data_IF_680960524264
#
_entry.id   IF_680960524264
#
_cell.length_a   1.000
_cell.length_b   1.000
_cell.length_c   1.000
_cell.angle_alpha   90.00
_cell.angle_beta   90.00
_cell.angle_gamma   90.00
#
_symmetry.space_group_name_H-M   'P 1'
#
loop_
_entity.id
_entity.type
_entity.pdbx_description
1 polymer ?
#
# COMPACT_ATOMS: atom_id res chain seq x y z
N UNK A 1 10.90 19.29 -3.60
CA UNK A 1 12.05 18.94 -4.17
C UNK A 1 12.86 18.03 -2.93
N UNK A 2 12.09 16.94 -2.44
CA UNK A 2 12.62 16.01 -1.41
C UNK A 2 13.40 15.09 -2.03
N UNK A 3 14.31 15.11 -1.28
CA UNK A 3 15.81 13.89 -1.45
C UNK A 3 15.61 12.68 -0.94
N UNK A 4 15.99 11.86 -1.70
CA UNK A 4 15.88 10.02 -1.59
C UNK A 4 16.54 10.04 -0.21
N UNK A 5 15.31 9.83 1.04
CA UNK A 5 16.49 9.34 2.02
C UNK A 5 17.10 7.83 2.04
N UNK A 6 18.21 7.65 2.48
CA UNK A 6 19.35 6.35 2.49
C UNK A 6 18.50 5.04 2.67
N UNK A 7 19.00 4.09 1.77
CA UNK A 7 18.88 2.76 1.85
C UNK A 7 19.70 2.08 3.03
N UNK A 8 18.61 1.21 3.68
CA UNK A 8 19.60 0.33 5.31
C UNK A 8 19.00 -0.99 5.30
N UNK A 9 20.19 -1.25 5.19
CA UNK A 9 20.51 -3.01 5.10
C UNK A 9 20.24 -3.74 6.58
N UNK A 10 19.41 -4.67 6.55
CA UNK A 10 19.26 -5.80 7.54
C UNK A 10 18.30 -6.70 7.23
N UNK A 11 19.14 -8.37 6.45
CA UNK A 11 17.87 -9.13 6.00
C UNK A 11 17.72 -8.79 4.41
N UNK A 12 17.85 -9.61 3.31
CA UNK A 12 17.65 -9.81 2.23
C UNK A 12 16.10 -9.06 1.83
N UNK A 13 16.02 -8.20 2.16
CA UNK A 13 14.81 -7.45 1.84
C UNK A 13 15.47 -6.01 2.04
N UNK A 14 14.98 -5.09 0.88
CA UNK A 14 15.20 -3.84 0.63
C UNK A 14 13.78 -2.82 1.03
N UNK A 15 13.14 -2.49 1.58
CA UNK A 15 11.78 -1.70 1.84
C UNK A 15 12.25 -0.47 1.45
N UNK A 16 11.65 0.45 0.56
CA UNK A 16 11.74 1.30 0.07
C UNK A 16 10.23 2.35 0.22
N UNK A 17 9.85 3.15 1.14
CA UNK A 17 9.30 3.98 0.87
C UNK A 17 8.93 5.07 -0.20
N UNK A 18 8.36 4.44 -1.29
CA UNK A 18 8.29 5.29 -2.88
C UNK A 18 7.50 6.50 -2.59
N UNK A 19 6.52 6.52 -2.38
CA UNK A 19 5.63 7.54 -1.77
C UNK A 19 3.98 7.41 -0.33
N UNK A 20 4.07 8.70 0.29
CA UNK A 20 3.27 8.55 0.57
C UNK A 20 2.18 10.10 -0.12
N UNK A 21 0.85 9.32 -0.24
CA UNK A 21 -0.37 10.80 -0.54
C UNK A 21 -1.25 10.85 0.73
N UNK A 22 -1.85 12.02 0.93
CA UNK A 22 -2.24 12.87 1.87
C UNK A 22 -3.94 12.62 1.66
N UNK A 23 -4.30 10.84 0.86
CA UNK A 23 -5.12 10.69 1.22
C UNK A 23 -5.22 9.41 2.43
N UNK A 24 -5.94 9.42 3.22
CA UNK A 24 -6.03 8.66 4.74
C UNK A 24 -5.69 7.77 4.61
N UNK A 25 -4.31 8.29 5.75
CA UNK A 25 -2.95 7.71 5.15
C UNK A 25 -2.46 6.34 4.90
N UNK A 26 -2.44 6.24 3.19
CA UNK A 26 -2.33 5.58 2.45
C UNK A 26 -0.17 5.95 1.79
N UNK A 27 0.25 4.66 2.78
CA UNK A 27 1.82 4.37 1.94
C UNK A 27 1.99 3.66 1.04
N UNK A 28 2.51 3.71 -0.12
CA UNK A 28 3.34 2.58 -1.17
C UNK A 28 4.71 2.62 -0.57
N UNK A 29 4.48 1.60 -0.43
CA UNK A 29 5.67 0.34 -0.21
C UNK A 29 6.43 -0.58 -1.41
N UNK A 30 7.35 -0.32 -1.98
CA UNK A 30 8.67 -1.03 -2.59
C UNK A 30 8.90 -2.24 -1.92
N UNK A 31 8.48 -3.40 -1.77
CA UNK A 31 9.48 -4.43 -1.27
C UNK A 31 10.64 -5.26 -2.15
N UNK A 32 11.65 -4.92 -2.30
CA UNK A 32 12.80 -5.95 -3.47
C UNK A 32 13.25 -7.21 -2.34
N UNK A 33 12.97 -8.26 -2.69
CA UNK A 33 13.84 -9.27 -1.91
C UNK A 33 12.65 -10.18 -2.90
N UNK A 34 14.08 -11.49 -3.17
CA UNK A 34 13.94 -11.99 -4.40
C UNK A 34 13.45 -13.91 -3.76
N UNK A 35 13.37 -13.97 -2.19
CA UNK A 35 12.06 -15.57 -1.69
C UNK A 35 12.07 -15.13 -0.75
N UNK A 36 11.19 -14.73 0.06
CA UNK A 36 9.91 -14.92 1.13
C UNK A 36 9.32 -16.21 0.39
N UNK A 37 9.07 -17.08 0.86
CA UNK A 37 7.96 -17.99 0.55
C UNK A 37 6.60 -16.93 1.05
N UNK A 38 5.63 -17.42 0.70
CA UNK A 38 4.20 -16.92 1.03
C UNK A 38 4.01 -16.66 2.09
N UNK A 39 4.22 -15.34 2.74
CA UNK A 39 4.72 -15.63 4.24
C UNK A 39 5.30 -14.28 4.75
N UNK A 40 4.79 -13.63 5.80
CA UNK A 40 5.27 -12.80 6.68
C UNK A 40 6.39 -11.84 6.10
N UNK A 41 5.65 -10.30 5.56
CA UNK A 41 7.11 -9.67 5.49
C UNK A 41 7.51 -9.20 6.62
N UNK A 42 8.29 -8.22 7.45
CA UNK A 42 8.84 -7.59 8.24
C UNK A 42 9.14 -6.38 7.60
N UNK A 43 8.66 -5.26 7.67
CA UNK A 43 9.18 -3.93 7.54
C UNK A 43 9.46 -3.23 8.42
N UNK A 44 10.67 -2.76 8.44
CA UNK A 44 11.60 -1.33 9.48
C UNK A 44 11.05 0.00 8.22
N UNK A 45 10.65 0.93 8.90
CA UNK A 45 10.41 2.17 8.13
C UNK A 45 9.71 2.70 9.50
N UNK A 46 10.28 4.23 9.48
CA UNK A 46 9.94 5.44 10.14
C UNK A 46 8.41 5.55 9.85
N UNK A 47 8.10 5.56 8.90
CA UNK A 47 6.42 6.52 8.20
C UNK A 47 5.93 4.49 8.91
N UNK A 48 6.35 3.96 8.92
CA UNK A 48 5.26 2.99 9.10
C UNK A 48 4.87 2.56 10.55
N UNK A 49 5.95 2.99 10.93
CA UNK A 49 6.38 2.99 12.73
C UNK A 49 5.41 4.38 12.95
N UNK A 50 5.05 5.65 12.82
CA UNK A 50 4.63 6.88 12.70
C UNK A 50 2.86 5.96 12.80
N UNK A 51 2.78 5.87 11.71
CA UNK A 51 1.58 5.33 11.22
C UNK A 51 0.97 3.97 12.06
N UNK A 52 1.66 3.34 12.42
CA UNK A 52 1.39 2.53 13.63
C UNK A 52 0.99 3.13 15.40
N UNK A 53 1.52 4.04 15.52
CA UNK A 53 1.30 4.99 16.71
C UNK A 53 0.20 6.49 16.49
N UNK A 54 -0.10 6.62 15.33
CA UNK A 54 -1.19 7.87 15.05
C UNK A 54 -2.65 7.44 14.70
N UNK A 55 -2.75 5.78 14.58
CA UNK A 55 -4.13 5.43 14.70
C UNK A 55 -4.98 5.81 14.65
N UNK A 56 -5.58 7.44 13.67
CA UNK A 56 -6.21 8.29 13.74
C UNK A 56 -7.65 7.87 13.95
N UNK A 57 -8.10 6.44 13.09
CA UNK A 57 -9.72 5.88 13.07
C UNK A 57 -9.40 4.55 13.14
N UNK A 58 -9.24 3.92 14.60
CA UNK A 58 -9.41 2.59 15.04
C UNK A 58 -10.50 1.93 14.54
N UNK A 59 -9.90 0.53 14.04
CA UNK A 59 -10.63 -0.27 12.90
C UNK A 59 -10.78 -0.09 11.71
N UNK A 60 -10.29 1.10 11.00
CA UNK A 60 -10.16 1.66 9.62
C UNK A 60 -9.56 0.34 8.65
N UNK A 61 -8.44 -0.24 9.21
CA UNK A 61 -7.50 -0.94 8.28
C UNK A 61 -8.57 -2.19 8.70
N UNK A 62 -9.61 -2.71 9.63
CA UNK A 62 -10.12 -3.93 9.54
C UNK A 62 -11.09 -3.54 9.06
N UNK A 63 -11.95 -2.23 8.89
CA UNK A 63 -13.02 -2.30 7.64
C UNK A 63 -12.65 -2.48 6.35
N UNK A 64 -11.07 -1.77 6.02
CA UNK A 64 -11.19 -2.02 4.37
C UNK A 64 -10.92 -3.80 4.23
N UNK A 65 -10.16 -4.37 4.64
CA UNK A 65 -10.10 -5.30 4.68
C UNK A 65 -11.70 -6.32 4.63
N UNK A 66 -12.38 -5.84 5.89
CA UNK A 66 -13.55 -6.61 5.05
C UNK A 66 -14.83 -6.24 4.07
N UNK A 67 -14.45 -4.89 3.43
CA UNK A 67 -15.14 -4.63 2.22
C UNK A 67 -14.01 -5.21 1.03
N UNK A 68 -12.96 -5.49 1.24
CA UNK A 68 -12.08 -6.16 0.20
C UNK A 68 -12.37 -7.60 -0.10
N UNK A 69 -12.62 -8.58 1.26
CA UNK A 69 -12.99 -9.47 1.26
C UNK A 69 -14.14 -9.85 0.99
N UNK A 70 -15.47 -9.43 0.95
CA UNK A 70 -17.02 -9.02 0.55
C UNK A 70 -16.74 -8.60 -1.06
N UNK A 71 -16.23 -7.85 -1.60
CA UNK A 71 -16.18 -7.53 -3.02
C UNK A 71 -15.28 -9.01 -3.54
N UNK A 72 -14.59 -9.34 -3.31
CA UNK A 72 -13.86 -10.91 -3.40
C UNK A 72 -14.79 -11.71 -3.22
N UNK A 73 -15.44 -12.04 -2.55
CA UNK A 73 -16.60 -13.19 -2.14
C UNK A 73 -17.91 -12.75 -3.39
N UNK A 74 -17.80 -11.98 -3.97
CA UNK A 74 -19.28 -11.37 -5.22
C UNK A 74 -18.55 -11.11 -6.19
N UNK A 75 -17.01 -11.76 -6.14
CA UNK A 75 -16.66 -12.24 -7.55
C UNK A 75 -16.04 -10.65 -8.76
N UNK A 76 -15.82 -9.55 -7.39
CA UNK A 76 -15.42 -8.48 -8.25
C UNK A 76 -14.09 -8.46 -8.08
N UNK A 77 -13.61 -7.86 -9.30
CA UNK A 77 -12.42 -7.89 -9.74
C UNK A 77 -11.54 -6.71 -8.55
N UNK A 78 -10.48 -7.58 -7.74
CA UNK A 78 -10.14 -6.77 -6.63
C UNK A 78 -7.96 -7.21 -6.65
N UNK A 79 -7.56 -6.68 -6.27
CA UNK A 79 -5.88 -6.16 -6.16
C UNK A 79 -6.11 -7.44 -5.06
N UNK A 80 -4.56 -8.24 -4.91
CA UNK A 80 -4.48 -9.04 -4.00
C UNK A 80 -3.67 -8.26 -2.59
N UNK A 81 -4.89 -8.35 -1.82
CA UNK A 81 -4.67 -7.70 -0.20
C UNK A 81 -4.26 -8.63 1.25
N UNK A 82 -4.04 -8.08 1.88
CA UNK A 82 -3.14 -8.63 3.42
C UNK A 82 -3.79 -7.64 4.31
N UNK A 83 -4.12 -8.23 5.74
CA UNK A 83 -4.09 -7.57 6.76
C UNK A 83 -2.72 -7.71 8.03
N UNK A 84 -2.27 -6.95 8.42
CA UNK A 84 -0.89 -7.07 9.20
C UNK A 84 -1.81 -7.81 10.67
N UNK A 85 -0.71 -8.75 11.29
CA UNK A 85 -0.79 -9.38 12.44
C UNK A 85 -1.80 -8.27 13.62
N UNK A 86 -1.21 -7.53 14.12
CA UNK A 86 -1.73 -6.55 14.63
C UNK A 86 -3.24 -6.11 14.15
N UNK A 87 -4.07 -6.32 13.20
CA UNK A 87 -4.54 -5.64 12.82
C UNK A 87 -4.84 -3.95 12.64
N UNK A 88 -3.60 -3.60 12.51
CA UNK A 88 -3.16 -2.45 12.52
C UNK A 88 -3.01 -1.57 10.99
N UNK A 89 -3.03 -2.23 9.95
CA UNK A 89 -2.55 -1.72 8.39
C UNK A 89 -2.93 -2.62 7.45
N UNK A 90 -4.00 -2.18 6.44
CA UNK A 90 -4.31 -2.64 5.49
C UNK A 90 -3.42 -2.68 4.57
N UNK A 91 -2.83 -3.76 3.61
CA UNK A 91 -1.91 -3.91 2.73
C UNK A 91 -2.60 -4.29 1.23
N UNK A 92 -2.12 -3.74 0.42
CA UNK A 92 -2.86 -4.13 -1.15
C UNK A 92 -1.55 -3.77 -2.21
N UNK A 93 -1.36 -4.97 -2.91
CA UNK A 93 -0.53 -5.11 -3.83
C UNK A 93 -1.00 -3.97 -4.88
N UNK A 94 -0.24 -2.82 -5.92
CA UNK A 94 -0.80 -2.09 -6.84
C UNK A 94 -1.14 -3.13 -7.85
N UNK A 95 -2.00 -2.75 -8.37
CA UNK A 95 -3.20 -3.34 -9.38
C UNK A 95 -2.45 -2.66 -11.12
N UNK A 96 -1.72 -1.13 -10.91
CA UNK A 96 -1.21 -0.52 -11.94
C UNK A 96 0.74 -1.02 -12.38
N UNK A 97 0.90 -2.25 -12.34
CA UNK A 97 1.94 -2.75 -11.98
C UNK A 97 1.88 -4.21 -12.99
N UNK A 98 2.52 -4.65 -14.01
CA UNK A 98 2.93 -5.99 -13.98
C UNK A 98 3.76 -7.18 -13.30
N UNK A 99 3.52 -8.58 -13.55
CA UNK A 99 4.39 -9.27 -12.95
C UNK A 99 6.16 -8.83 -12.79
N UNK A 100 6.61 -8.12 -13.59
CA UNK A 100 8.09 -7.69 -13.47
C UNK A 100 7.80 -6.14 -12.17
N UNK A 101 7.13 -5.63 -12.23
CA UNK A 101 6.48 -4.74 -11.27
C UNK A 101 6.87 -3.45 -12.68
N UNK A 102 6.95 -3.73 -13.68
CA UNK A 102 6.68 -2.63 -14.56
C UNK A 102 5.41 -1.51 -14.23
N UNK A 103 5.47 -0.16 -14.63
CA UNK A 103 4.16 0.57 -14.57
C UNK A 103 3.03 0.37 -15.87
N UNK A 104 2.20 -0.30 -15.76
CA UNK A 104 1.20 0.24 -16.36
C UNK A 104 0.41 0.91 -16.44
N UNK A 105 0.64 1.76 -17.52
CA UNK A 105 -0.33 3.50 -17.43
C UNK A 105 -1.62 2.99 -16.67
N UNK A 106 -2.31 4.01 -15.78
CA UNK A 106 -3.52 4.19 -15.03
C UNK A 106 -3.62 6.07 -14.64
N UNK A 107 -4.62 5.63 -14.79
CA UNK A 107 -5.27 7.54 -14.36
C UNK A 107 -6.75 7.41 -13.91
N UNK A 108 -7.23 8.08 -12.80
CA UNK A 108 -8.53 7.71 -12.33
C UNK A 108 -9.77 8.52 -13.32
N UNK A 109 -10.69 8.45 -13.03
CA UNK A 109 -12.10 9.30 -14.08
C UNK A 109 -12.25 10.64 -13.98
N UNK A 110 -11.47 11.24 -12.26
CA UNK A 110 -11.44 12.87 -12.74
C UNK A 110 -10.76 13.34 -13.88
N UNK A 111 -9.48 12.52 -13.69
CA UNK A 111 -8.15 13.09 -14.50
C UNK A 111 -8.66 12.97 -15.89
N UNK A 112 -9.17 11.86 -15.86
CA UNK A 112 -9.65 11.69 -17.55
C UNK A 112 -10.77 12.61 -17.86
N UNK A 113 -11.44 12.99 -16.93
CA UNK A 113 -12.90 13.84 -17.47
C UNK A 113 -12.29 15.38 -17.16
N UNK A 114 -10.72 15.86 -16.37
CA UNK A 114 -10.41 17.16 -16.58
C UNK A 114 -11.14 17.40 -15.46
N UNK A 115 -11.46 17.03 -14.43
CA UNK A 115 -11.59 17.28 -13.48
C UNK A 115 -10.94 17.71 -12.37
N UNK A 116 -10.73 18.69 -11.27
CA UNK A 116 -9.66 18.93 -10.38
C UNK A 116 -9.84 17.96 -8.95
N UNK A 117 -9.11 17.84 -8.26
CA UNK A 117 -9.30 17.16 -6.96
C UNK A 117 -10.28 17.54 -6.06
N UNK A 118 -10.71 18.99 -6.44
CA UNK A 118 -11.78 19.26 -5.94
C UNK A 118 -13.10 18.93 -6.14
N UNK A 119 -13.44 18.45 -7.28
CA UNK A 119 -14.45 18.16 -7.86
C UNK A 119 -14.81 17.04 -8.38
N UNK A 120 -13.99 16.05 -7.09
CA UNK A 120 -14.11 14.83 -7.60
C UNK A 120 -15.18 14.69 -5.96
#
# INVERSE_FOLDING_TARGET
MLAPEQAERTGDVQVEVVKTVNVDPMLLLALSGSSSPIGRAHVRSEAVDALLREQQFPGLAINEFLCMSAAQEAGLPVPQFYLSDNAKLFVMRRFDRDEQLNPIGFEDMASLMGLSADQK
#
